data_IF_294207572033
#
_entry.id   IF_294207572033
#
_cell.length_a   1.000
_cell.length_b   1.000
_cell.length_c   1.000
_cell.angle_alpha   90.00
_cell.angle_beta   90.00
_cell.angle_gamma   90.00
#
_symmetry.space_group_name_H-M   'P 1'
#
loop_
_entity.id
_entity.type
_entity.pdbx_description
1 polymer ?
#
# COMPACT_ATOMS: atom_id res chain seq x y z
N UNK A 1 -4.91 0.66 -22.82
CA UNK A 1 -5.56 1.38 -21.72
C UNK A 1 -5.34 0.34 -20.46
N UNK A 2 -4.61 0.63 -19.62
CA UNK A 2 -4.32 -0.05 -18.35
C UNK A 2 -5.74 0.16 -17.65
N UNK A 3 -6.00 -1.18 -17.24
CA UNK A 3 -7.49 -0.94 -16.17
C UNK A 3 -7.04 -1.52 -14.73
N UNK A 4 -6.57 -0.35 -14.09
CA UNK A 4 -6.75 0.01 -12.81
C UNK A 4 -8.35 -0.32 -12.07
N UNK A 5 -8.27 -0.56 -10.75
CA UNK A 5 -9.47 0.01 -10.10
C UNK A 5 -10.44 -0.88 -10.19
N UNK A 6 -10.05 -1.93 -11.39
CA UNK A 6 -11.44 -2.85 -11.47
C UNK A 6 -11.73 -4.27 -10.52
N UNK A 7 -12.53 -3.97 -9.71
CA UNK A 7 -12.65 -5.11 -8.71
C UNK A 7 -13.73 -6.26 -9.46
N UNK A 8 -13.20 -7.44 -8.92
CA UNK A 8 -14.19 -8.40 -9.75
C UNK A 8 -15.90 -8.77 -9.62
N UNK A 9 -16.17 -7.67 -8.18
CA UNK A 9 -17.85 -8.37 -7.78
C UNK A 9 -18.12 -6.77 -7.92
N UNK A 10 -19.19 -6.63 -8.55
CA UNK A 10 -20.10 -5.72 -9.20
C UNK A 10 -21.18 -5.18 -7.99
N UNK A 11 -21.39 -6.08 -6.80
CA UNK A 11 -21.74 -6.22 -5.69
C UNK A 11 -21.49 -5.14 -4.86
N UNK A 12 -20.48 -4.90 -4.68
CA UNK A 12 -19.64 -3.95 -3.46
C UNK A 12 -20.55 -2.15 -3.34
N UNK A 13 -21.36 -2.00 -4.44
CA UNK A 13 -22.20 -0.98 -4.36
C UNK A 13 -23.66 -0.84 -3.29
N UNK A 14 -23.40 -2.08 -2.70
CA UNK A 14 -24.57 -2.39 -1.56
C UNK A 14 -24.11 -2.04 -0.06
N UNK A 15 -24.57 -0.49 0.46
CA UNK A 15 -24.46 -0.71 1.75
C UNK A 15 -23.58 -1.16 2.86
N UNK A 16 -22.15 -1.32 2.98
CA UNK A 16 -21.99 -2.78 3.90
C UNK A 16 -21.74 -1.74 5.26
N UNK A 17 -22.45 -2.80 5.96
CA UNK A 17 -22.19 -2.55 7.47
C UNK A 17 -21.55 -3.44 8.65
N UNK A 18 -20.61 -3.48 9.27
CA UNK A 18 -20.08 -4.19 10.60
C UNK A 18 -18.59 -4.53 10.19
N UNK A 19 -18.04 -4.82 9.08
CA UNK A 19 -16.63 -5.59 8.93
C UNK A 19 -17.62 -7.27 8.50
N UNK A 20 -17.19 -7.48 7.52
CA UNK A 20 -17.38 -8.78 6.65
C UNK A 20 -16.51 -9.63 5.86
N UNK A 21 -16.63 -10.89 5.90
CA UNK A 21 -15.55 -11.67 4.88
C UNK A 21 -15.32 -11.64 3.50
N UNK A 22 -14.34 -11.11 2.98
CA UNK A 22 -14.58 -10.68 1.47
C UNK A 22 -15.11 -12.00 0.53
N UNK A 23 -15.98 -11.36 -0.23
CA UNK A 23 -16.31 -12.60 -1.20
C UNK A 23 -15.29 -13.08 -2.26
N UNK A 24 -15.53 -13.92 -2.24
CA UNK A 24 -13.58 -14.16 -2.97
C UNK A 24 -13.16 -13.92 -3.96
N UNK A 25 -12.12 -13.31 -3.98
CA UNK A 25 -11.12 -12.48 -4.75
C UNK A 25 -11.15 -11.42 -5.59
N UNK A 26 -12.34 -10.47 -4.66
CA UNK A 26 -12.71 -9.09 -4.79
C UNK A 26 -11.95 -8.39 -5.23
N UNK A 27 -11.12 -8.40 -4.33
CA UNK A 27 -9.73 -7.33 -4.19
C UNK A 27 -8.44 -7.63 -4.97
N UNK A 28 -8.33 -7.86 -6.06
CA UNK A 28 -6.83 -8.32 -6.77
C UNK A 28 -5.82 -7.73 -6.25
N UNK A 29 -5.48 -6.66 -5.92
CA UNK A 29 -4.20 -5.95 -5.66
C UNK A 29 -3.89 -5.89 -4.16
N UNK A 30 -4.38 -6.86 -3.32
CA UNK A 30 -4.21 -6.31 -2.06
C UNK A 30 -3.16 -7.34 -1.78
N UNK A 31 -2.19 -7.30 -0.77
CA UNK A 31 -0.74 -8.33 -0.97
C UNK A 31 -0.64 -8.26 0.43
N UNK A 32 -0.17 -9.56 0.70
CA UNK A 32 0.23 -9.91 2.28
C UNK A 32 1.44 -10.02 2.40
N UNK A 33 2.56 -9.41 3.63
CA UNK A 33 3.61 -9.11 3.53
C UNK A 33 4.10 -10.05 4.37
N UNK A 34 5.51 -10.64 4.54
CA UNK A 34 5.76 -11.62 5.15
C UNK A 34 6.83 -11.65 5.43
N UNK A 35 7.78 -11.50 6.77
CA UNK A 35 9.37 -12.06 6.91
C UNK A 35 9.34 -13.48 7.65
N UNK A 36 10.51 -14.10 6.64
CA UNK A 36 10.30 -15.84 7.68
C UNK A 36 8.89 -16.21 7.45
N UNK A 37 8.20 -15.77 6.94
CA UNK A 37 6.90 -16.99 6.78
C UNK A 37 6.22 -16.09 7.64
N UNK A 38 6.78 -15.35 8.61
CA UNK A 38 5.35 -14.52 9.78
C UNK A 38 5.44 -13.43 9.24
N UNK A 39 3.81 -13.10 8.66
CA UNK A 39 2.96 -11.89 8.54
C UNK A 39 3.24 -10.65 9.53
N UNK A 40 3.48 -9.34 8.41
CA UNK A 40 3.56 -8.24 9.41
C UNK A 40 3.11 -7.55 9.02
N UNK A 41 2.74 -6.97 7.55
CA UNK A 41 2.07 -5.62 7.04
C UNK A 41 0.80 -6.29 6.10
N UNK A 42 0.39 -5.49 5.22
CA UNK A 42 0.22 -5.31 3.85
C UNK A 42 0.38 -4.56 2.90
N UNK A 43 0.16 -4.19 1.91
CA UNK A 43 0.29 -3.81 0.80
C UNK A 43 -0.98 -3.72 -0.56
N UNK A 44 -0.11 -2.51 -1.28
CA UNK A 44 -1.18 -2.66 -2.66
C UNK A 44 -0.51 -2.51 -4.15
N UNK A 45 -1.01 -3.34 -4.84
CA UNK A 45 -0.48 -3.42 -6.04
C UNK A 45 -0.64 -2.24 -6.91
N UNK A 46 0.50 -1.45 -7.45
CA UNK A 46 0.10 -0.17 -8.24
C UNK A 46 1.02 -0.66 -9.81
N UNK A 47 1.84 -1.37 -9.72
CA UNK A 47 1.61 -2.01 -11.21
C UNK A 47 1.94 -3.68 -11.00
N UNK A 48 2.22 -4.35 -11.91
CA UNK A 48 2.79 -5.83 -11.80
C UNK A 48 3.92 -6.48 -11.09
N UNK A 49 4.50 -5.28 -10.29
CA UNK A 49 5.72 -5.53 -9.68
C UNK A 49 6.39 -4.38 -8.84
N UNK A 50 5.50 -3.47 -8.48
CA UNK A 50 5.24 -2.29 -7.32
C UNK A 50 4.48 -2.54 -6.76
N UNK A 51 4.54 -2.79 -5.25
CA UNK A 51 3.91 -2.45 -3.82
C UNK A 51 3.84 -1.67 -2.74
N UNK A 52 2.20 -0.93 -3.04
CA UNK A 52 2.58 0.49 -2.41
C UNK A 52 2.30 -0.11 -0.60
N UNK A 53 2.94 0.36 0.44
CA UNK A 53 2.89 0.05 1.51
C UNK A 53 3.27 1.83 2.88
N UNK A 54 3.16 1.32 3.59
CA UNK A 54 3.72 1.88 4.84
C UNK A 54 5.42 2.01 5.19
N UNK A 55 5.81 2.68 5.52
CA UNK A 55 7.19 3.07 5.79
C UNK A 55 7.83 2.11 7.08
N UNK A 56 6.64 2.72 8.57
CA UNK A 56 6.99 1.72 9.30
C UNK A 56 7.32 0.07 9.29
N UNK A 57 6.11 -0.17 8.51
CA UNK A 57 6.50 -1.61 7.74
C UNK A 57 7.77 -2.28 7.54
N UNK A 58 8.27 -1.70 7.03
CA UNK A 58 9.94 -2.31 6.19
C UNK A 58 10.78 -1.63 6.70
N UNK A 59 10.86 -0.40 7.27
CA UNK A 59 12.12 0.43 7.57
C UNK A 59 12.91 -0.26 8.74
N UNK A 60 12.82 -1.20 9.41
CA UNK A 60 13.24 -2.00 10.36
C UNK A 60 13.98 -3.52 9.65
N UNK A 61 13.35 -4.04 8.73
CA UNK A 61 13.53 -5.18 8.24
C UNK A 61 14.00 -4.82 6.57
N UNK A 62 15.00 -3.60 6.38
CA UNK A 62 15.95 -3.46 5.52
C UNK A 62 17.29 -4.84 5.24
N UNK A 63 17.94 -5.10 6.25
CA UNK A 63 18.65 -5.62 6.49
C UNK A 63 18.85 -7.51 6.73
N UNK A 64 16.84 -7.65 6.37
CA UNK A 64 17.00 -8.59 5.82
C UNK A 64 15.95 -9.00 4.31
N UNK A 65 16.17 -8.16 4.22
CA UNK A 65 15.43 -7.98 2.28
C UNK A 65 15.07 -9.66 1.92
N UNK A 66 15.92 -10.53 1.49
CA UNK A 66 16.22 -11.43 0.92
C UNK A 66 14.83 -12.45 1.52
N UNK A 67 14.72 -12.42 2.74
CA UNK A 67 13.94 -13.01 3.46
C UNK A 67 12.34 -12.81 3.68
N UNK A 68 12.25 -11.54 2.76
CA UNK A 68 11.36 -10.78 2.70
C UNK A 68 9.90 -10.93 1.40
N UNK A 69 8.75 -11.85 1.71
CA UNK A 69 7.90 -12.08 0.33
C UNK A 69 6.79 -11.67 0.77
N UNK A 70 6.44 -11.41 -0.93
CA UNK A 70 5.00 -10.70 -0.72
C UNK A 70 4.27 -11.73 -1.40
N UNK A 71 2.67 -11.72 -1.11
CA UNK A 71 1.64 -12.69 -1.70
C UNK A 71 0.27 -12.08 -1.83
N UNK A 72 0.03 -12.39 -3.35
CA UNK A 72 -0.95 -11.51 -4.02
C UNK A 72 -2.00 -12.60 -4.74
N UNK A 73 -3.36 -12.39 -4.31
CA UNK A 73 -4.50 -12.89 -5.60
C UNK A 73 -4.62 -14.29 -4.58
N UNK A 74 -4.68 -14.15 -3.27
CA UNK A 74 -5.16 -15.54 -2.47
C UNK A 74 -5.97 -13.92 -1.18
N UNK A 75 -7.22 -14.87 -0.94
CA UNK A 75 -8.16 -13.99 0.03
C UNK A 75 -7.60 -15.05 1.93
N UNK A 76 -6.60 -16.14 1.58
CA UNK A 76 -6.18 -16.75 3.11
C UNK A 76 -4.98 -16.57 3.38
N UNK A 77 -4.66 -16.11 4.78
CA UNK A 77 -3.59 -15.66 5.20
C UNK A 77 -2.53 -16.90 5.08
N UNK A 78 -1.25 -16.33 4.67
CA UNK A 78 -0.29 -17.19 4.73
C UNK A 78 -0.25 -18.29 3.32
N UNK A 79 -1.34 -17.69 1.76
CA UNK A 79 -1.59 -18.47 1.29
C UNK A 79 -2.43 -19.95 0.79
N UNK A 80 -3.06 -20.41 2.73
CA UNK A 80 -3.93 -21.43 2.96
C UNK A 80 -4.67 -22.13 1.46
N UNK A 81 -5.29 -21.33 0.92
CA UNK A 81 -6.06 -21.90 -0.37
C UNK A 81 -4.65 -22.23 -1.40
N UNK A 82 -3.81 -21.74 -1.60
CA UNK A 82 -2.79 -22.55 -2.43
C UNK A 82 -2.84 -21.52 -3.70
N UNK A 83 -3.54 -20.44 -3.92
CA UNK A 83 -4.30 -19.52 -5.02
C UNK A 83 -3.36 -18.21 -5.50
N UNK A 84 -2.36 -18.14 -4.46
CA UNK A 84 -1.68 -16.54 -4.60
C UNK A 84 -0.76 -16.86 -5.19
N UNK A 85 -0.25 -15.82 -5.78
CA UNK A 85 0.92 -15.85 -6.27
C UNK A 85 2.46 -15.44 -5.44
N UNK A 86 3.20 -16.23 -5.20
CA UNK A 86 4.45 -15.91 -4.42
C UNK A 86 5.67 -14.92 -5.08
N UNK A 87 6.30 -13.62 -4.43
CA UNK A 87 7.42 -12.77 -5.16
C UNK A 87 8.35 -12.39 -3.75
N UNK A 88 9.48 -12.89 -4.30
CA UNK A 88 10.63 -12.16 -3.27
C UNK A 88 11.04 -10.59 -3.44
N UNK A 89 10.85 -9.80 -2.35
CA UNK A 89 11.49 -8.31 -2.36
C UNK A 89 12.59 -8.36 -3.06
N UNK A 90 13.40 -7.27 -4.02
CA UNK A 90 14.85 -7.04 -4.25
C UNK A 90 15.16 -5.48 -3.81
N UNK A 91 13.93 -4.63 -3.99
CA UNK A 91 14.64 -3.03 -3.50
C UNK A 91 13.15 -2.24 -2.74
N UNK A 92 13.44 -1.37 -1.85
CA UNK A 92 12.56 -0.87 -1.18
C UNK A 92 12.75 0.88 -1.26
N UNK A 93 11.55 1.35 -1.82
CA UNK A 93 12.27 2.91 -1.46
C UNK A 93 10.96 3.40 -0.36
N UNK A 94 11.87 3.99 0.29
CA UNK A 94 11.48 4.78 1.68
C UNK A 94 11.12 6.37 1.38
N UNK A 95 10.11 6.87 1.83
CA UNK A 95 9.71 8.35 1.46
C UNK A 95 11.40 9.04 2.64
N UNK A 96 12.30 9.79 1.76
CA UNK A 96 13.41 10.92 2.51
C UNK A 96 12.73 10.90 3.68
N UNK A 97 11.74 12.02 3.48
CA UNK A 97 11.58 12.64 4.94
C UNK A 97 10.40 11.89 5.80
N UNK A 98 10.45 10.18 5.85
CA UNK A 98 9.82 9.93 6.48
C UNK A 98 10.41 9.58 8.26
N UNK A 99 9.53 10.08 9.17
CA UNK A 99 10.06 10.67 10.60
C UNK A 99 9.19 9.61 11.26
N UNK A 100 9.80 8.11 12.35
CA UNK A 100 8.78 6.84 12.83
C UNK A 100 8.49 8.01 13.90
N UNK A 101 9.15 8.81 14.67
CA UNK A 101 8.20 9.31 15.92
C UNK A 101 7.63 10.08 16.18
N UNK A 102 7.06 11.00 14.85
CA UNK A 102 5.69 11.70 14.28
C UNK A 102 5.07 11.07 13.34
N UNK A 103 5.68 10.16 12.81
CA UNK A 103 4.48 8.79 11.86
C UNK A 103 3.92 9.97 10.48
N UNK A 104 4.86 10.70 10.90
CA UNK A 104 5.01 11.70 9.16
C UNK A 104 5.42 11.07 7.92
N UNK A 105 4.79 11.14 6.38
CA UNK A 105 5.57 10.83 5.56
C UNK A 105 5.47 9.10 5.57
N UNK A 106 4.69 8.24 6.06
CA UNK A 106 4.64 6.88 6.71
C UNK A 106 4.42 6.12 5.47
N UNK A 107 5.20 6.38 3.85
CA UNK A 107 5.01 5.63 2.60
C UNK A 107 6.30 5.25 2.32
N UNK A 108 6.36 3.54 1.74
CA UNK A 108 6.90 3.21 1.12
C UNK A 108 6.91 2.33 -0.28
N UNK A 109 7.44 2.56 -1.52
CA UNK A 109 7.24 1.27 -2.30
C UNK A 109 8.44 0.22 -2.51
N UNK A 110 7.62 -0.88 -2.17
CA UNK A 110 8.39 -2.39 -2.38
C UNK A 110 8.57 -3.04 -4.15
N UNK A 111 9.78 -2.66 -4.46
CA UNK A 111 10.07 -3.27 -5.60
C UNK A 111 10.30 -5.09 -5.97
N UNK A 112 8.97 -5.90 -7.09
CA UNK A 112 9.99 -7.12 -6.45
C UNK A 112 10.44 -8.10 -7.46
N UNK A 113 11.82 -8.79 -7.03
CA UNK A 113 12.12 -9.32 -8.49
C UNK A 113 11.59 -10.31 -9.30
N UNK A 114 10.40 -10.23 -9.66
CA UNK A 114 10.35 -10.32 -11.00
C UNK A 114 8.62 -10.10 -10.67
N UNK A 115 7.78 -9.58 -11.98
CA UNK A 115 6.60 -9.07 -11.74
C UNK A 115 5.66 -10.25 -11.30
N UNK A 116 4.20 -10.11 -11.06
CA UNK A 116 3.16 -10.92 -11.05
C UNK A 116 3.19 -11.14 -12.39
N UNK A 117 2.20 -12.87 -12.62
CA UNK A 117 1.33 -12.63 -13.55
C UNK A 117 -0.15 -12.31 -13.58
N UNK A 118 -0.07 -11.19 -14.23
CA UNK A 118 -1.61 -10.08 -14.62
C UNK A 118 -2.23 -10.82 -15.21
N UNK A 119 -2.17 -11.92 -15.53
CA UNK A 119 -3.10 -12.13 -16.34
C UNK A 119 -4.37 -13.25 -16.21
N UNK A 120 -4.23 -13.84 -14.55
CA UNK A 120 -5.09 -14.23 -13.45
C UNK A 120 -5.85 -13.24 -13.21
N UNK A 121 -7.17 -13.79 -13.26
CA UNK A 121 -8.55 -13.08 -12.59
C UNK A 121 -8.74 -12.48 -11.56
N UNK A 122 -7.56 -13.41 -10.35
CA UNK A 122 -7.45 -12.83 -8.99
C UNK A 122 -6.78 -11.48 -8.89
N UNK A 123 -5.86 -10.96 -9.75
CA UNK A 123 -5.00 -10.02 -10.17
C UNK A 123 -5.20 -8.90 -10.12
N UNK A 124 -4.99 -7.58 -9.91
CA UNK A 124 -5.88 -6.11 -10.72
C UNK A 124 -4.41 -5.33 -10.24
N UNK A 125 -4.48 -4.00 -10.22
CA UNK A 125 -3.80 -3.25 -9.72
C UNK A 125 -5.03 -2.31 -9.34
N UNK A 126 -4.33 -1.27 -7.80
CA UNK A 126 -5.17 -0.13 -7.64
C UNK A 126 -5.48 0.84 -8.63
N UNK A 127 -6.19 2.06 -8.47
CA UNK A 127 -5.94 3.42 -9.75
C UNK A 127 -5.44 4.13 -8.18
N UNK A 128 -4.52 5.10 -8.59
CA UNK A 128 -3.44 6.04 -8.08
C UNK A 128 -5.08 7.25 -8.43
N UNK A 129 -4.81 7.94 -7.06
CA UNK A 129 -5.94 9.39 -7.40
C UNK A 129 -5.25 10.54 -7.84
N UNK A 130 -5.91 10.73 -9.27
CA UNK A 130 -5.72 12.18 -10.05
C UNK A 130 -5.29 13.39 -9.23
N UNK A 131 -5.37 13.88 -8.23
CA UNK A 131 -5.27 14.63 -7.40
C UNK A 131 -2.99 14.92 -7.21
N UNK A 132 -2.46 16.06 -7.82
CA UNK A 132 -1.02 16.13 -7.71
C UNK A 132 -0.31 17.13 -6.82
N UNK A 133 -1.65 18.20 -6.90
CA UNK A 133 -1.16 19.61 -5.80
C UNK A 133 -1.53 19.84 -4.47
N UNK A 134 -0.78 19.93 -3.46
CA UNK A 134 -1.00 20.12 -2.09
C UNK A 134 -2.20 21.42 -1.99
N UNK A 135 -2.24 22.48 -2.89
CA UNK A 135 -3.24 23.26 -2.64
C UNK A 135 -4.98 22.76 -3.34
N UNK A 136 -4.80 21.65 -4.52
CA UNK A 136 -6.24 20.91 -4.56
C UNK A 136 -6.52 20.08 -3.57
N UNK A 137 -5.36 19.59 -2.62
CA UNK A 137 -5.05 18.64 -1.69
C UNK A 137 -6.22 19.23 -0.03
N UNK A 138 -5.53 20.08 0.16
CA UNK A 138 -6.36 21.63 1.37
C UNK A 138 -7.40 22.32 1.07
N UNK A 139 -7.91 22.77 -0.23
CA UNK A 139 -9.31 23.06 -0.92
C UNK A 139 -10.11 21.98 -0.45
N UNK A 140 -9.95 20.77 -0.95
CA UNK A 140 -11.08 19.73 -1.25
C UNK A 140 -10.82 18.86 0.10
N UNK A 141 -9.79 19.04 0.66
CA UNK A 141 -9.26 18.21 2.44
C UNK A 141 -8.89 16.60 1.89
N UNK A 142 -8.90 16.00 0.77
CA UNK A 142 -8.90 15.38 -0.53
C UNK A 142 -9.83 14.26 -0.59
N UNK A 143 -9.89 13.27 0.15
CA UNK A 143 -11.14 12.17 0.75
C UNK A 143 -12.14 12.97 1.28
N UNK A 144 -12.90 13.82 0.57
CA UNK A 144 -13.73 15.08 1.04
C UNK A 144 -14.81 14.54 2.24
N UNK A 145 -14.72 14.64 2.94
CA UNK A 145 -15.34 14.58 4.51
C UNK A 145 -16.85 13.96 4.38
N UNK A 146 -17.20 12.68 4.84
CA UNK A 146 -18.25 12.45 4.28
C UNK A 146 -18.32 11.64 3.23
N UNK A 147 -16.96 11.10 2.09
CA UNK A 147 -17.06 10.75 1.67
C UNK A 147 -17.28 8.78 1.76
N UNK A 148 -18.01 8.41 1.49
CA UNK A 148 -17.60 6.42 1.71
C UNK A 148 -16.33 5.63 1.53
N UNK A 149 -15.83 5.34 2.54
CA UNK A 149 -14.01 4.87 2.21
C UNK A 149 -13.98 3.13 2.42
N UNK A 150 -13.65 2.34 1.83
CA UNK A 150 -13.72 0.71 2.14
C UNK A 150 -12.33 0.50 2.42
N UNK A 151 -12.29 0.14 3.67
CA UNK A 151 -10.98 -0.73 3.98
C UNK A 151 -10.93 -2.24 3.93
N UNK A 152 -9.47 -2.68 3.45
CA UNK A 152 -9.49 -4.33 3.21
C UNK A 152 -8.23 -4.70 3.89
N UNK A 153 -8.31 -6.05 4.44
CA UNK A 153 -6.83 -6.83 4.90
C UNK A 153 -7.49 -7.44 6.11
N UNK A 154 -6.60 -8.26 6.85
CA UNK A 154 -6.15 -9.45 7.44
C UNK A 154 -6.14 -8.86 9.41
N UNK A 155 -6.51 -7.60 9.26
CA UNK A 155 -6.28 -7.06 11.11
C UNK A 155 -6.77 -7.73 11.46
N UNK A 156 -6.57 -7.86 13.04
CA UNK A 156 -7.64 -8.16 14.19
C UNK A 156 -9.19 -7.76 13.96
N UNK A 157 -10.21 -8.64 13.94
CA UNK A 157 -11.99 -8.38 13.98
C UNK A 157 -12.00 -7.72 15.29
N UNK A 158 -11.62 -8.30 16.27
CA UNK A 158 -11.94 -7.76 17.49
C UNK A 158 -10.57 -7.38 18.53
N UNK A 159 -10.73 -6.59 19.12
CA UNK A 159 -9.42 -6.08 20.38
C UNK A 159 -9.22 -7.19 21.17
N UNK A 160 -10.05 -8.24 21.38
CA UNK A 160 -9.85 -9.50 22.37
C UNK A 160 -8.35 -9.93 21.54
N UNK A 161 -8.26 -10.41 20.34
CA UNK A 161 -7.87 -10.46 19.40
C UNK A 161 -6.60 -11.20 19.25
N UNK A 162 -5.69 -11.88 19.39
CA UNK A 162 -3.99 -11.68 19.50
C UNK A 162 -3.56 -11.76 18.10
N UNK A 163 -4.08 -12.65 17.00
CA UNK A 163 -3.92 -12.69 15.78
C UNK A 163 -4.38 -12.16 15.37
N UNK A 164 -4.25 -11.95 14.06
CA UNK A 164 -4.65 -10.79 12.43
C UNK A 164 -5.46 -12.69 12.09
N UNK A 165 -6.49 -11.83 11.42
CA UNK A 165 -7.89 -12.87 10.42
C UNK A 165 -6.81 -13.82 9.44
N UNK A 166 -7.44 -14.98 9.31
CA UNK A 166 -7.15 -15.93 8.25
C UNK A 166 -7.95 -15.31 7.11
N UNK A 167 -9.08 -15.08 6.78
CA UNK A 167 -9.67 -14.43 5.94
C UNK A 167 -9.71 -12.87 5.61
N UNK A 168 -9.43 -12.73 4.24
CA UNK A 168 -9.58 -11.28 4.28
C UNK A 168 -10.66 -10.64 4.26
N UNK A 169 -11.04 -9.85 5.23
CA UNK A 169 -11.86 -8.84 5.50
C UNK A 169 -12.05 -7.25 5.03
N UNK A 170 -13.16 -6.98 4.64
CA UNK A 170 -13.49 -5.26 4.58
C UNK A 170 -14.44 -4.63 5.30
N UNK A 171 -14.22 -3.27 5.42
CA UNK A 171 -15.17 -3.16 5.86
C UNK A 171 -15.22 -1.17 5.68
N UNK A 172 -16.68 -0.68 5.32
CA UNK A 172 -17.02 0.56 5.29
C UNK A 172 -16.89 1.87 6.17
N UNK A 173 -16.10 2.83 6.09
CA UNK A 173 -15.86 4.18 6.86
C UNK A 173 -16.46 4.94 6.22
N UNK A 174 -16.38 6.43 6.69
CA UNK A 174 -16.36 7.88 6.33
C UNK A 174 -15.17 8.11 6.41
N UNK A 175 -14.73 9.44 5.23
CA UNK A 175 -13.69 10.46 5.90
C UNK A 175 -14.10 11.12 6.65
N UNK A 176 -13.57 11.94 7.56
CA UNK A 176 -13.90 12.44 8.98
C UNK A 176 -13.17 13.92 8.63
N UNK A 177 -13.60 15.38 8.70
CA UNK A 177 -13.33 16.56 8.77
C UNK A 177 -11.95 16.62 10.12
N UNK A 178 -10.76 16.88 9.81
CA UNK A 178 -9.40 17.50 10.20
C UNK A 178 -10.06 18.15 11.33
N UNK A 179 -10.96 19.13 11.70
CA UNK A 179 -11.16 19.93 12.36
C UNK A 179 -12.39 19.11 13.44
N UNK A 180 -12.63 18.14 13.09
CA UNK A 180 -13.94 16.95 14.07
C UNK A 180 -13.13 16.48 15.30
N UNK A 181 -13.77 16.87 16.21
CA UNK A 181 -13.65 16.08 17.74
C UNK A 181 -12.92 14.36 17.58
N UNK A 182 -13.83 13.90 17.02
CA UNK A 182 -12.89 12.50 16.49
C UNK A 182 -11.69 12.48 15.77
N UNK A 183 -11.35 13.27 14.99
CA UNK A 183 -10.18 13.46 14.26
C UNK A 183 -9.20 14.06 14.74
N UNK A 184 -9.04 15.57 16.07
CA UNK A 184 -8.39 16.09 16.88
C UNK A 184 -7.73 15.63 17.70
N UNK A 185 -8.88 14.29 18.65
CA UNK A 185 -8.39 13.63 20.00
C UNK A 185 -7.93 12.80 19.21
N UNK A 186 -8.06 11.88 18.58
CA UNK A 186 -7.35 10.83 17.60
C UNK A 186 -6.01 11.07 17.29
N UNK A 187 -5.92 12.82 16.95
CA UNK A 187 -4.56 13.69 16.28
C UNK A 187 -2.73 13.36 17.73
N UNK A 188 -3.81 13.93 18.69
CA UNK A 188 -2.96 13.90 19.80
C UNK A 188 -1.31 14.89 19.44
N UNK A 189 -2.06 16.02 18.66
CA UNK A 189 -1.11 16.92 18.41
C UNK A 189 -0.21 16.67 17.26
N UNK A 190 0.10 15.36 16.59
CA UNK A 190 0.52 15.05 15.97
C UNK A 190 0.05 15.10 13.83
N UNK A 191 -0.90 15.01 13.80
CA UNK A 191 -1.77 14.74 12.48
C UNK A 191 -1.50 16.16 11.96
N UNK A 192 -0.52 16.16 10.86
CA UNK A 192 -0.03 16.89 9.58
C UNK A 192 -1.36 16.98 8.60
N UNK A 193 -2.68 17.64 8.73
CA UNK A 193 -3.10 17.41 7.76
C UNK A 193 -2.97 17.66 5.97
N UNK A 194 -2.37 18.07 6.02
CA UNK A 194 -1.81 17.89 4.16
C UNK A 194 -1.31 16.25 3.98
N UNK A 195 -0.84 15.80 4.84
CA UNK A 195 -0.18 14.33 4.54
C UNK A 195 -0.79 13.10 4.68
N UNK A 196 -1.83 13.65 6.02
CA UNK A 196 -2.68 12.51 6.56
C UNK A 196 -4.10 12.84 6.67
N UNK A 197 -5.30 12.29 6.90
CA UNK A 197 -6.33 12.28 6.85
C UNK A 197 -7.08 11.32 7.82
N UNK A 198 -8.03 11.71 8.61
CA UNK A 198 -9.12 10.53 9.09
C UNK A 198 -10.34 9.73 8.61
N UNK A 199 -10.08 8.81 8.95
CA UNK A 199 -11.63 8.12 8.78
C UNK A 199 -11.90 7.22 9.99
N UNK A 200 -13.13 7.16 9.67
CA UNK A 200 -14.10 6.35 11.00
C UNK A 200 -15.75 6.23 10.94
N UNK A 201 -16.41 5.87 11.34
CA UNK A 201 -17.94 5.81 11.68
C UNK A 201 -18.07 6.76 13.18
N UNK A 202 -19.20 7.59 13.44
CA UNK A 202 -19.94 8.50 14.66
C UNK A 202 -20.32 7.10 15.15
N UNK A 203 -19.80 7.59 16.95
CA UNK A 203 -19.68 6.04 17.83
C UNK A 203 -18.96 4.72 17.71
N UNK A 204 -17.58 4.80 16.81
CA UNK A 204 -17.00 3.70 17.10
C UNK A 204 -17.58 2.35 16.19
N UNK A 205 -16.39 1.36 16.36
CA UNK A 205 -17.06 -0.01 16.37
C UNK A 205 -16.74 -0.07 15.17
N UNK A 206 -15.88 0.60 14.12
CA UNK A 206 -15.39 -0.27 12.50
C UNK A 206 -14.00 0.80 12.69
N UNK A 207 -13.01 0.37 12.07
CA UNK A 207 -11.79 1.05 11.97
C UNK A 207 -10.41 0.13 11.33
N UNK A 208 -9.19 0.36 10.59
CA UNK A 208 -8.50 -0.27 10.32
C UNK A 208 -7.52 -0.92 12.43
N UNK A 209 -7.64 -2.28 12.18
CA UNK A 209 -6.72 -3.12 13.14
C UNK A 209 -5.07 -3.33 13.37
N UNK A 210 -4.77 -3.78 14.15
CA UNK A 210 -3.57 -4.23 13.82
C UNK A 210 -2.70 -5.15 13.43
N UNK A 211 -2.24 -5.32 12.17
CA UNK A 211 -2.64 -6.48 10.74
C UNK A 211 -3.16 -6.00 9.83
N UNK A 212 -3.48 -5.00 9.63
CA UNK A 212 -4.04 -3.57 8.28
C UNK A 212 -3.37 -2.67 7.96
N UNK A 213 -1.78 -2.59 8.96
CA UNK A 213 -0.68 -1.58 8.10
C UNK A 213 -0.31 -1.53 7.05
N UNK A 214 0.25 -0.89 6.38
CA UNK A 214 0.27 -0.82 4.88
C UNK A 214 -0.47 -1.07 3.85
N UNK A 215 -1.83 -1.77 4.48
CA UNK A 215 -3.25 -1.94 3.44
C UNK A 215 -3.80 -0.56 3.02
N UNK A 216 -4.48 -0.50 2.06
CA UNK A 216 -5.69 0.25 1.32
C UNK A 216 -6.38 0.76 1.96
N UNK A 217 -6.97 2.02 2.04
CA UNK A 217 -8.39 2.60 2.42
C UNK A 217 -8.29 3.07 0.70
N UNK A 218 -9.66 3.07 0.43
CA UNK A 218 -9.59 3.38 -1.17
C UNK A 218 -11.40 3.90 -0.90
N UNK A 219 -11.61 4.89 -2.17
CA UNK A 219 -12.81 5.22 -2.71
C UNK A 219 -13.18 4.81 -3.68
N UNK A 220 -14.66 4.74 -4.19
CA UNK A 220 -14.50 4.76 -5.44
C UNK A 220 -15.30 5.41 -6.57
N UNK A 221 -14.39 6.30 -7.56
CA UNK A 221 -14.67 7.27 -8.04
C UNK A 221 -14.75 7.01 -9.93
N UNK A 222 -15.42 7.47 -10.65
CA UNK A 222 -15.41 7.18 -11.80
C UNK A 222 -15.65 5.96 -12.23
N UNK A 223 -16.44 5.08 -11.52
CA UNK A 223 -16.36 3.56 -12.19
C UNK A 223 -15.37 2.85 -11.48
N UNK A 224 -14.21 3.64 -10.67
CA UNK A 224 -12.95 2.79 -10.37
C UNK A 224 -12.49 2.61 -8.57
N UNK A 225 -11.97 1.98 -8.56
CA UNK A 225 -11.31 2.09 -7.00
C UNK A 225 -9.83 2.63 -7.28
N UNK A 226 -9.88 3.50 -6.43
CA UNK A 226 -8.74 4.53 -5.99
C UNK A 226 -8.15 4.28 -4.54
N UNK A 227 -7.00 3.98 -4.60
CA UNK A 227 -5.78 4.25 -3.39
C UNK A 227 -5.64 5.80 -2.85
N UNK A 228 -6.92 6.00 -1.70
CA UNK A 228 -7.49 7.25 -1.15
C UNK A 228 -5.87 7.53 -0.24
N UNK A 229 -5.98 6.58 0.47
CA UNK A 229 -4.72 6.57 2.13
C UNK A 229 -4.33 5.37 1.95
N UNK A 230 -3.01 5.04 2.85
CA UNK A 230 -2.38 3.68 3.80
C UNK A 230 -2.62 3.88 4.93
N UNK A 231 -3.04 2.69 5.34
CA UNK A 231 -2.85 2.64 7.52
C UNK A 231 -2.05 2.68 7.58
N UNK A 232 -1.71 3.44 8.49
CA UNK A 232 -0.69 4.01 9.09
C UNK A 232 -0.35 3.59 10.20
N UNK A 233 -1.69 4.43 11.42
CA UNK A 233 -1.18 4.33 12.75
C UNK A 233 -2.61 4.51 13.41
N UNK A 234 -2.96 3.89 14.16
CA UNK A 234 -4.09 4.54 15.37
C UNK A 234 -3.45 4.00 16.73
N UNK A 235 -4.46 5.00 17.55
CA UNK A 235 -3.97 4.66 18.99
C UNK A 235 -4.52 3.63 19.68
N UNK A 236 -5.97 2.98 18.96
CA UNK A 236 -6.57 1.65 19.48
C UNK A 236 -7.26 1.41 18.30
N UNK A 237 -7.88 0.33 17.84
CA UNK A 237 -8.97 -0.07 16.84
C UNK A 237 -10.70 0.60 17.16
N UNK A 238 -11.44 1.64 16.61
CA UNK A 238 -12.45 1.61 16.34
C UNK A 238 -13.10 1.85 18.02
N UNK A 239 -12.21 2.60 18.53
CA UNK A 239 -12.30 3.45 19.36
C UNK A 239 -14.15 4.35 19.45
N UNK A 240 -14.86 4.12 19.87
CA UNK A 240 -15.57 6.24 20.07
C UNK A 240 -15.18 6.64 20.57
N UNK A 241 -15.59 8.42 19.57
CA UNK A 241 -14.98 9.34 19.35
C UNK A 241 -13.42 9.43 18.72
N UNK A 242 -13.15 8.56 18.50
CA UNK A 242 -11.76 8.10 17.64
C UNK A 242 -11.78 7.89 16.47
N UNK A 243 -11.53 8.65 15.33
CA UNK A 243 -10.68 8.38 13.81
C UNK A 243 -9.41 7.41 13.58
N UNK A 244 -9.59 6.36 12.81
CA UNK A 244 -7.81 6.01 12.60
C UNK A 244 -7.77 7.58 11.36
N UNK A 245 -6.00 7.14 11.18
CA UNK A 245 -5.51 7.85 10.57
C UNK A 245 -4.63 7.46 9.66
N UNK A 246 -4.66 8.43 8.40
CA UNK A 246 -4.23 7.51 7.40
C UNK A 246 -3.60 8.25 6.58
N UNK A 247 -2.07 8.01 6.24
CA UNK A 247 -1.09 8.38 5.07
C UNK A 247 -1.92 9.13 3.70
N UNK A 248 -2.04 10.16 3.70
CA UNK A 248 -3.20 10.66 2.15
C UNK A 248 -1.98 10.46 1.00
N UNK A 249 -2.58 9.05 0.28
CA UNK A 249 -1.75 8.80 -0.92
C UNK A 249 -1.49 10.07 -1.62
N UNK A 250 -2.31 11.15 -1.86
CA UNK A 250 -2.78 12.09 -3.28
C UNK A 250 -1.58 12.93 -3.19
N UNK A 251 -0.83 12.92 -1.55
CA UNK A 251 0.22 14.24 -1.73
C UNK A 251 1.09 13.08 -1.80
N UNK A 252 1.28 12.41 -1.95
CA UNK A 252 2.93 11.36 -2.26
C UNK A 252 2.62 10.92 -4.41
N UNK A 253 1.91 11.37 -5.16
CA UNK A 253 1.62 10.93 -6.36
C UNK A 253 3.53 11.36 -7.23
N UNK A 254 3.96 12.65 -6.96
CA UNK A 254 5.19 13.09 -7.36
C UNK A 254 6.44 11.64 -6.88
N UNK A 255 6.21 11.45 -5.69
CA UNK A 255 7.09 10.27 -5.36
C UNK A 255 6.99 8.90 -5.84
N UNK A 256 5.54 8.36 -5.78
CA UNK A 256 4.87 7.42 -6.47
C UNK A 256 5.60 7.34 -7.74
N UNK A 257 5.07 8.47 -9.12
CA UNK A 257 5.47 8.11 -10.22
C UNK A 257 7.23 8.52 -10.47
N UNK A 258 7.45 9.23 -9.66
CA UNK A 258 9.47 8.84 -9.83
C UNK A 258 9.56 7.72 -9.82
N UNK A 259 9.52 6.76 -8.88
CA UNK A 259 9.60 5.29 -8.59
C UNK A 259 9.09 4.51 -10.15
N UNK A 260 7.84 4.48 -10.60
CA UNK A 260 7.19 3.91 -11.53
C UNK A 260 7.89 4.61 -12.74
N UNK A 261 8.37 5.36 -13.06
CA UNK A 261 9.07 6.20 -14.26
C UNK A 261 10.51 4.65 -14.19
N UNK A 262 11.18 5.17 -12.93
CA UNK A 262 12.65 4.86 -12.88
C UNK A 262 12.20 3.43 -13.17
N UNK A 263 10.89 2.60 -12.64
CA UNK A 263 10.95 1.07 -13.05
C UNK A 263 10.65 0.76 -14.24
N UNK A 264 9.72 1.39 -15.20
CA UNK A 264 9.58 1.43 -16.28
C UNK A 264 10.93 1.24 -17.27
N UNK A 265 11.72 2.32 -16.95
CA UNK A 265 12.86 2.74 -17.63
C UNK A 265 14.35 1.38 -17.44
N UNK A 266 13.81 0.41 -16.37
CA UNK A 266 14.72 -0.78 -15.49
C UNK A 266 14.23 -1.91 -16.55
N UNK A 267 13.01 -1.65 -16.81
CA UNK A 267 12.22 -2.62 -17.59
C UNK A 267 12.59 -2.62 -19.20
N UNK A 268 12.18 -1.36 -19.75
CA UNK A 268 13.27 -1.24 -21.32
C UNK A 268 14.27 -1.47 -21.19
N UNK A 269 15.25 -1.19 -20.62
CA UNK A 269 16.84 -1.47 -20.68
C UNK A 269 17.00 -3.10 -20.61
N UNK A 270 16.44 -3.99 -19.51
CA UNK A 270 16.78 -5.03 -19.61
C UNK A 270 16.03 -5.88 -21.00
N UNK A 271 14.80 -5.31 -21.12
CA UNK A 271 14.05 -6.25 -22.47
C UNK A 271 14.97 -5.86 -23.77
N UNK A 272 15.58 -4.48 -23.83
CA UNK A 272 16.52 -4.15 -25.49
C UNK A 272 18.18 -5.05 -25.01
N UNK A 273 18.25 -5.31 -23.84
CA UNK A 273 19.58 -6.46 -23.28
C UNK A 273 19.71 -7.59 -23.72
N UNK A 274 18.41 -8.23 -23.29
CA UNK A 274 17.64 -9.67 -23.74
C UNK A 274 17.63 -9.85 -25.28
N UNK A 275 17.00 -9.00 -26.13
CA UNK A 275 16.33 -8.84 -27.37
C UNK A 275 17.71 -8.45 -28.40
N UNK A 276 18.44 -7.94 -27.77
CA UNK A 276 19.63 -7.58 -28.47
C UNK A 276 21.17 -8.89 -28.34
N UNK A 277 20.88 -9.71 -28.10
CA UNK A 277 21.55 -10.96 -28.03
C UNK A 277 22.79 -10.64 -27.08
N UNK A 278 22.96 -9.92 -26.10
CA UNK A 278 24.15 -9.62 -25.18
C UNK A 278 24.47 -11.00 -24.78
N UNK A 279 25.97 -11.44 -24.70
CA UNK A 279 26.68 -12.58 -24.31
C UNK A 279 26.86 -12.33 -22.83
N UNK A 280 26.44 -13.40 -22.24
CA UNK A 280 27.03 -13.06 -20.37
C UNK A 280 28.40 -12.33 -19.97
N UNK A 281 29.25 -12.29 -20.63
CA UNK A 281 31.01 -11.90 -20.66
C UNK A 281 30.57 -10.15 -20.76
N UNK A 282 29.66 -9.82 -21.70
CA UNK A 282 29.28 -8.55 -21.81
C UNK A 282 28.36 -7.99 -20.46
N UNK A 283 27.25 -8.62 -19.85
CA UNK A 283 27.01 -8.50 -18.93
C UNK A 283 27.51 -8.54 -17.27
N UNK A 284 28.76 -8.89 -17.38
CA UNK A 284 29.55 -8.93 -16.29
C UNK A 284 30.63 -7.78 -16.56
N UNK A 285 31.02 -7.28 -17.77
CA UNK A 285 31.74 -5.92 -17.81
C UNK A 285 30.70 -4.75 -17.62
N UNK A 286 30.01 -4.90 -17.87
CA UNK A 286 28.75 -3.46 -17.53
C UNK A 286 28.68 -3.66 -16.39
N UNK A 287 28.50 -4.86 -15.03
CA UNK A 287 28.34 -4.98 -13.94
C UNK A 287 29.75 -4.26 -13.11
N UNK A 288 30.98 -4.82 -13.78
CA UNK A 288 31.83 -4.46 -13.58
C UNK A 288 32.51 -3.01 -13.38
N UNK A 289 31.78 -2.49 -15.02
CA UNK A 289 31.96 -0.87 -15.14
C UNK A 289 31.06 -0.23 -14.06
N UNK A 290 29.70 -0.65 -13.88
CA UNK A 290 28.89 0.07 -13.11
C UNK A 290 29.42 0.60 -11.62
N UNK A 291 29.82 -0.95 -10.86
CA UNK A 291 30.64 -1.13 -9.67
C UNK A 291 32.26 -0.19 -9.60
N UNK A 292 32.86 -0.08 -10.52
CA UNK A 292 33.96 0.76 -10.86
C UNK A 292 33.55 2.12 -10.66
N UNK A 293 32.51 2.33 -11.24
CA UNK A 293 31.59 3.55 -11.11
C UNK A 293 31.36 4.37 -9.90
N UNK A 294 30.25 3.17 -9.24
CA UNK A 294 30.00 3.33 -7.84
C UNK A 294 31.53 3.77 -6.99
N UNK A 295 32.13 3.25 -7.26
CA UNK A 295 33.44 3.10 -6.30
C UNK A 295 34.25 4.19 -6.40
N UNK A 296 34.21 4.90 -7.76
CA UNK A 296 34.79 5.98 -8.04
C UNK A 296 34.21 7.35 -7.26
N UNK A 297 32.93 7.23 -7.84
CA UNK A 297 32.06 8.20 -6.73
C UNK A 297 32.07 8.30 -5.15
N UNK A 298 32.43 7.12 -4.31
CA UNK A 298 31.97 6.69 -3.21
C UNK A 298 33.84 7.49 -2.52
N UNK A 299 35.31 7.24 -4.02
CA UNK A 299 35.98 7.53 -3.46
C UNK A 299 36.46 9.26 -4.22
N UNK A 300 35.54 9.49 -3.92
CA UNK A 300 35.74 11.52 -4.05
C UNK A 300 34.87 12.32 -3.10
N UNK A 301 34.60 11.67 -2.24
CA UNK A 301 33.82 12.02 -0.75
C UNK A 301 34.95 12.18 0.60
#
# INVERSE_FOLDING_TARGET
>A
KSSCGCSSNLAILARIFGGEEVSTYSWGWIVSLYLSNKYFCSGSLISSNLILTAAHCIIYELSKLSQITAIAGSNRLSNRDGQGQLRHVYEVFIHPDYDNKLKVNDIAIIRLSRPFDMSSSRLSIVCLPNIVTAESIAKLEYPIPGTNLVLIGWGRTENSQTNPSTTLQQVTVKAVASTSSDCMTSAHEMVNINVHFCAGVPGGGKDACQGDSGGPIMAFVNDRWQIVGITSNGYECALPGHSGIYTRVAYYIPFIETIKDQNQTLYSSVTASTSNGFNRWQMQVIKNIVFIILLLIVSNV
#
